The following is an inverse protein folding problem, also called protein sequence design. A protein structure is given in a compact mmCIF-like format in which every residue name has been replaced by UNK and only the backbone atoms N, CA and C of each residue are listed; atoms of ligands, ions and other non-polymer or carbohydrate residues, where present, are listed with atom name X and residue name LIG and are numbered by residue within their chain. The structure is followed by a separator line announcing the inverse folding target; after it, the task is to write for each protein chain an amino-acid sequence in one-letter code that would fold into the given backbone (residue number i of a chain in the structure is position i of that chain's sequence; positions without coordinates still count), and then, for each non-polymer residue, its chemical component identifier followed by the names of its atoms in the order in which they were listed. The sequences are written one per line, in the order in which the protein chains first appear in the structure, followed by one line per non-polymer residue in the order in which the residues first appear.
data_IF_431257887108
#
_entry.id   IF_431257887108
#
_cell.length_a   1.000
_cell.length_b   1.000
_cell.length_c   1.000
_cell.angle_alpha   90.00
_cell.angle_beta   90.00
_cell.angle_gamma   90.00
#
_symmetry.space_group_name_H-M   'P 1'
#
loop_
_entity.id
_entity.type
_entity.pdbx_description
1 polymer ?
#
# COMPACT_ATOMS: atom_id res chain seq x y z
N UNK A 1 -3.20 18.78 -19.56
CA UNK A 1 -2.36 18.20 -18.18
C UNK A 1 -3.53 16.83 -17.45
N UNK A 2 -4.01 15.84 -17.33
CA UNK A 2 -5.03 15.09 -17.07
C UNK A 2 -5.16 15.45 -15.89
N UNK A 3 -6.49 15.78 -15.36
CA UNK A 3 -7.40 15.82 -14.00
C UNK A 3 -6.85 14.34 -13.83
N UNK A 4 -6.50 14.29 -12.94
CA UNK A 4 -6.85 13.11 -12.23
C UNK A 4 -7.38 12.83 -11.48
N UNK A 5 -9.28 12.58 -12.07
CA UNK A 5 -10.17 11.70 -11.76
C UNK A 5 -9.82 11.16 -9.89
N UNK A 6 -10.27 12.32 -9.22
CA UNK A 6 -10.41 11.60 -7.43
C UNK A 6 -10.24 10.17 -7.12
N UNK A 7 -9.07 9.69 -7.19
CA UNK A 7 -8.59 7.53 -6.69
C UNK A 7 -8.64 8.37 -5.52
N UNK A 8 -9.73 7.42 -4.81
CA UNK A 8 -9.50 7.41 -3.15
C UNK A 8 -8.02 7.09 -2.82
N UNK A 9 -7.60 7.36 -2.08
CA UNK A 9 -6.32 7.17 -1.43
C UNK A 9 -6.05 6.12 -1.19
N UNK A 10 -6.75 5.10 -0.58
CA UNK A 10 -6.82 3.66 -0.96
C UNK A 10 -6.48 2.83 -2.03
N UNK A 11 -7.11 2.85 -3.41
CA UNK A 11 -7.01 2.79 -4.26
C UNK A 11 -5.16 3.11 -4.90
N UNK A 12 -5.00 5.02 -4.67
CA UNK A 12 -3.89 4.79 -5.22
C UNK A 12 -2.44 4.62 -4.44
N UNK A 13 -2.59 3.66 -3.23
CA UNK A 13 -1.79 3.23 -2.15
C UNK A 13 -2.10 1.77 -2.72
N UNK A 14 -2.68 0.96 -2.69
CA UNK A 14 -3.16 0.19 -2.88
C UNK A 14 -2.00 -0.16 -4.52
N UNK A 15 -2.22 0.10 -5.49
CA UNK A 15 -1.72 0.25 -7.05
C UNK A 15 -0.27 0.34 -7.01
N UNK A 16 0.13 1.53 -6.32
CA UNK A 16 1.82 2.14 -5.87
C UNK A 16 2.38 1.14 -5.43
N UNK A 17 1.83 0.44 -4.19
CA UNK A 17 2.30 -0.80 -3.70
C UNK A 17 2.43 -2.14 -4.99
N UNK A 18 1.83 -2.07 -5.60
CA UNK A 18 1.74 -3.51 -6.53
C UNK A 18 0.99 -4.14 -5.85
N UNK A 19 0.05 -3.79 -5.14
CA UNK A 19 -0.99 -5.28 -4.56
C UNK A 19 -2.21 -5.61 -5.43
N UNK A 20 -2.11 -4.52 -5.83
CA UNK A 20 -3.75 -4.86 -7.12
C UNK A 20 -3.58 -3.43 -8.42
N UNK A 21 -4.38 -3.93 -9.60
CA UNK A 21 -4.72 -3.28 -10.73
C UNK A 21 -5.27 -2.34 -10.06
N UNK A 22 -5.76 -1.51 -10.89
CA UNK A 22 -6.95 -0.42 -10.58
C UNK A 22 -8.34 -1.42 -11.25
N UNK A 23 -8.20 -2.35 -12.55
CA UNK A 23 -9.24 -3.42 -13.02
C UNK A 23 -10.04 -4.22 -11.69
N UNK A 24 -9.05 -4.74 -11.39
CA UNK A 24 -9.14 -5.71 -10.10
C UNK A 24 -10.25 -5.06 -8.80
N UNK A 25 -9.54 -3.82 -8.61
CA UNK A 25 -10.14 -3.19 -7.54
C UNK A 25 -11.21 -2.67 -7.78
N UNK A 26 -11.86 -2.50 -9.12
CA UNK A 26 -13.18 -1.80 -9.68
C UNK A 26 -13.97 -3.07 -9.86
N UNK A 27 -13.31 -4.27 -10.16
CA UNK A 27 -14.51 -5.16 -10.68
C UNK A 27 -14.53 -6.64 -9.83
N UNK A 28 -12.99 -6.69 -9.41
CA UNK A 28 -13.35 -8.09 -8.85
C UNK A 28 -13.31 -7.83 -7.12
N UNK A 29 -12.40 -6.72 -6.46
CA UNK A 29 -12.20 -7.02 -5.13
C UNK A 29 -13.40 -6.33 -4.71
N UNK A 30 -14.20 -6.76 -3.20
CA UNK A 30 -14.68 -5.80 -2.33
C UNK A 30 -14.04 -4.59 -1.93
N UNK A 31 -14.64 -3.90 -0.68
CA UNK A 31 -13.90 -2.89 -0.35
C UNK A 31 -13.06 -3.08 0.84
N UNK A 32 -13.85 -4.35 1.32
CA UNK A 32 -12.98 -5.27 2.37
C UNK A 32 -11.64 -6.10 1.64
N UNK A 33 -11.82 -6.23 0.62
CA UNK A 33 -10.36 -6.54 0.00
C UNK A 33 -9.25 -5.68 -0.31
N UNK A 34 -9.86 -4.62 -0.71
CA UNK A 34 -8.97 -3.38 -0.80
C UNK A 34 -8.36 -2.64 0.40
N UNK A 35 -9.14 -3.01 1.99
CA UNK A 35 -8.82 -2.16 3.21
C UNK A 35 -7.83 -3.19 3.38
N UNK A 36 -7.72 -4.64 3.66
CA UNK A 36 -6.77 -5.82 3.73
C UNK A 36 -5.60 -5.28 3.18
N UNK A 37 -5.65 -5.51 1.57
CA UNK A 37 -4.46 -5.02 1.23
C UNK A 37 -3.62 -3.44 1.64
N UNK A 38 -4.08 -2.92 1.88
CA UNK A 38 -3.89 -1.36 2.46
C UNK A 38 -3.01 -1.96 3.94
N UNK A 39 -3.67 -2.30 4.65
CA UNK A 39 -3.09 -2.87 5.77
C UNK A 39 -1.76 -4.05 5.77
N UNK A 40 -2.01 -4.56 4.86
CA UNK A 40 -0.63 -5.50 5.12
C UNK A 40 0.63 -4.62 4.21
N UNK A 41 -0.17 -3.50 3.51
CA UNK A 41 1.21 -2.31 2.67
C UNK A 41 1.55 -1.41 4.21
N UNK A 42 1.20 -1.25 4.72
CA UNK A 42 1.24 -0.24 6.20
C UNK A 42 2.16 -1.17 7.11
N UNK A 43 1.52 -2.61 7.31
CA UNK A 43 2.36 -3.55 8.40
C UNK A 43 3.68 -3.77 7.62
N UNK A 44 3.89 -3.63 6.46
CA UNK A 44 5.24 -4.11 5.89
C UNK A 44 5.69 -2.58 5.78
N UNK A 45 6.12 -1.55 6.11
CA UNK A 45 6.36 -0.13 5.70
C UNK A 45 6.44 -0.15 7.07
N UNK A 46 5.73 -0.22 8.38
CA UNK A 46 6.27 0.09 9.71
C UNK A 46 7.86 -1.53 9.62
N UNK A 47 7.18 -2.70 9.76
CA UNK A 47 8.47 -3.47 9.75
C UNK A 47 9.74 -3.42 9.05
N UNK A 48 9.65 -2.52 7.72
CA UNK A 48 10.54 -2.31 7.47
C UNK A 48 11.64 -1.11 7.54
N UNK A 49 11.18 -0.17 8.25
CA UNK A 49 11.10 0.66 9.17
C UNK A 49 12.07 0.21 10.43
N UNK A 50 11.59 -1.14 11.01
CA UNK A 50 11.37 -1.20 12.73
C UNK A 50 13.24 -2.17 11.99
N UNK A 51 12.96 -2.92 11.05
CA UNK A 51 14.44 -3.45 10.42
C UNK A 51 15.80 -2.40 10.21
N UNK A 52 15.32 -1.15 9.44
CA UNK A 52 16.31 -0.48 9.32
C UNK A 52 16.89 0.33 11.04
N UNK A 53 16.03 0.21 11.36
CA UNK A 53 16.25 0.68 12.95
C UNK A 53 16.90 0.05 13.59
N UNK A 54 16.48 -0.75 13.62
CA UNK A 54 17.71 -2.36 14.60
C UNK A 54 18.55 -2.43 13.77
N UNK A 55 18.85 -2.41 12.66
CA UNK A 55 20.27 -2.29 12.09
C UNK A 55 21.00 -1.30 11.97
N UNK A 56 20.72 -0.24 12.23
CA UNK A 56 21.69 0.93 12.54
C UNK A 56 22.20 0.97 13.52
N UNK A 57 21.37 0.17 14.92
CA UNK A 57 21.58 -0.06 15.94
C UNK A 57 22.50 -0.53 16.59
N UNK A 58 22.89 -1.65 15.69
CA UNK A 58 23.55 -2.69 16.03
C UNK A 58 24.99 -2.64 14.94
N UNK A 59 25.21 -1.23 14.59
CA UNK A 59 26.45 -0.93 13.82
C UNK A 59 27.39 -0.15 14.36
N UNK A 60 26.58 0.37 15.72
CA UNK A 60 27.51 1.29 16.43
C UNK A 60 28.08 0.70 17.63
#
# INVERSE_FOLDING_TARGET
MAETLNVSSVVYQVITAKYATLHELSTIYSLEDALNLLEIHQVEAYNKQLMSELNDGNSN
#
